data_IF_500928197342
#
_entry.id   IF_500928197342
#
_cell.length_a   1.000
_cell.length_b   1.000
_cell.length_c   1.000
_cell.angle_alpha   90.00
_cell.angle_beta   90.00
_cell.angle_gamma   90.00
#
_symmetry.space_group_name_H-M   'P 1'
#
loop_
_entity.id
_entity.type
_entity.pdbx_description
1 polymer ?
#
# COMPACT_ATOMS: atom_id res chain seq x y z
N UNK A 1 48.95 -8.82 30.81
CA UNK A 1 48.35 -10.01 30.42
C UNK A 1 47.66 -10.21 29.27
N UNK A 2 48.09 -10.03 27.78
CA UNK A 2 48.63 -11.17 27.16
C UNK A 2 47.55 -12.19 26.82
N UNK A 3 46.88 -12.36 25.49
CA UNK A 3 47.47 -12.56 24.16
C UNK A 3 46.00 -12.59 23.30
N UNK A 4 46.25 -11.95 22.55
CA UNK A 4 46.70 -12.76 20.94
C UNK A 4 45.93 -13.68 20.19
N UNK A 5 45.81 -13.06 18.90
CA UNK A 5 45.51 -13.83 17.87
C UNK A 5 44.37 -14.92 17.53
N UNK A 6 43.30 -15.04 16.17
CA UNK A 6 44.00 -14.77 14.90
C UNK A 6 43.34 -14.43 13.80
N UNK A 7 43.55 -14.03 12.39
CA UNK A 7 43.00 -14.58 11.56
C UNK A 7 42.75 -15.37 10.80
N UNK A 8 42.19 -16.35 10.10
CA UNK A 8 42.61 -16.05 8.28
C UNK A 8 41.55 -15.86 7.05
N UNK A 9 41.81 -15.01 6.61
CA UNK A 9 41.22 -14.88 4.86
C UNK A 9 40.91 -16.40 4.13
N UNK A 10 39.83 -16.48 3.60
CA UNK A 10 39.80 -17.32 2.26
C UNK A 10 39.33 -16.62 1.00
N UNK A 11 40.07 -16.28 0.29
CA UNK A 11 39.78 -15.50 -1.08
C UNK A 11 39.33 -17.00 -1.59
N UNK A 12 38.55 -17.51 -2.58
CA UNK A 12 38.29 -18.32 -3.59
C UNK A 12 37.68 -17.92 -4.50
N UNK A 13 38.30 -17.42 -5.60
CA UNK A 13 38.12 -16.91 -7.01
C UNK A 13 37.33 -18.03 -7.68
N UNK A 14 36.48 -17.17 -8.44
CA UNK A 14 35.85 -17.82 -9.59
C UNK A 14 35.88 -17.59 -11.00
N UNK A 15 36.24 -18.33 -11.84
CA UNK A 15 37.06 -18.11 -13.33
C UNK A 15 35.55 -17.90 -14.18
N UNK A 16 35.85 -17.00 -15.09
CA UNK A 16 35.22 -17.18 -16.33
C UNK A 16 35.28 -18.76 -17.08
N UNK A 17 34.10 -18.56 -17.89
CA UNK A 17 33.51 -19.58 -18.99
C UNK A 17 33.36 -19.02 -20.01
N UNK A 18 33.73 -18.14 -21.32
CA UNK A 18 32.92 -17.96 -22.25
C UNK A 18 32.76 -19.27 -23.37
N UNK A 19 31.50 -19.50 -23.21
CA UNK A 19 30.68 -20.12 -24.01
C UNK A 19 30.52 -19.51 -25.43
N UNK A 20 31.03 -20.08 -26.93
CA UNK A 20 30.08 -19.35 -27.88
C UNK A 20 29.78 -20.63 -28.79
N UNK A 21 28.20 -20.35 -29.40
CA UNK A 21 27.61 -21.12 -29.75
C UNK A 21 26.41 -21.12 -30.93
N UNK A 22 26.60 -19.83 -31.79
CA UNK A 22 26.43 -20.78 -33.14
C UNK A 22 25.05 -20.86 -33.45
N UNK A 23 24.99 -19.94 -34.72
CA UNK A 23 23.59 -19.41 -35.58
C UNK A 23 22.70 -21.08 -36.11
N UNK A 24 21.72 -21.00 -35.96
CA UNK A 24 20.96 -22.05 -37.09
C UNK A 24 19.74 -20.93 -37.87
N UNK A 25 19.68 -20.95 -38.56
CA UNK A 25 18.10 -20.47 -39.19
C UNK A 25 17.72 -21.45 -39.84
N UNK A 26 16.46 -20.96 -39.26
CA UNK A 26 15.34 -22.09 -40.35
C UNK A 26 14.04 -21.52 -40.31
N UNK A 27 13.55 -21.16 -41.98
CA UNK A 27 12.60 -20.60 -42.43
C UNK A 27 11.77 -21.64 -42.48
N UNK A 28 10.49 -21.56 -41.26
CA UNK A 28 9.17 -22.77 -42.09
C UNK A 28 8.50 -21.39 -42.59
N UNK A 29 7.65 -21.43 -43.44
CA UNK A 29 6.44 -20.84 -43.92
C UNK A 29 5.41 -21.99 -43.67
N UNK A 30 4.60 -21.79 -42.33
CA UNK A 30 3.61 -22.50 -42.07
C UNK A 30 2.13 -21.53 -42.61
N UNK A 31 1.49 -22.12 -43.09
CA UNK A 31 0.39 -21.63 -43.83
C UNK A 31 -0.99 -21.46 -41.97
N UNK A 32 -1.16 -19.69 -41.70
CA UNK A 32 -2.42 -19.69 -41.19
C UNK A 32 -3.89 -20.60 -41.54
N UNK A 33 -4.16 -21.81 -40.08
CA UNK A 33 -5.27 -21.96 -40.24
C UNK A 33 -5.76 -21.14 -39.02
N UNK A 34 -7.20 -20.51 -39.32
CA UNK A 34 -7.59 -18.99 -38.40
C UNK A 34 -7.95 -19.88 -37.27
N UNK A 35 -7.45 -19.65 -35.69
CA UNK A 35 -7.79 -19.74 -34.71
C UNK A 35 -8.82 -18.80 -34.38
N UNK A 36 -9.85 -19.44 -33.73
CA UNK A 36 -10.78 -18.44 -32.91
C UNK A 36 -10.23 -17.31 -32.13
N UNK A 37 -10.74 -16.43 -32.23
CA UNK A 37 -9.93 -15.38 -31.19
C UNK A 37 -9.96 -16.04 -29.76
N UNK A 38 -8.70 -15.96 -29.34
CA UNK A 38 -8.50 -16.13 -27.87
C UNK A 38 -9.31 -15.34 -27.26
N UNK A 39 -9.73 -15.60 -26.14
CA UNK A 39 -10.39 -15.09 -25.12
C UNK A 39 -9.25 -14.58 -24.25
N UNK A 40 -8.13 -13.16 -24.85
CA UNK A 40 -7.37 -13.42 -23.50
C UNK A 40 -7.93 -12.25 -22.90
N UNK A 41 -8.01 -12.83 -21.19
CA UNK A 41 -8.44 -12.21 -19.91
C UNK A 41 -8.17 -11.13 -20.69
N UNK A 42 -9.20 -9.81 -20.51
CA UNK A 42 -9.00 -8.52 -20.40
C UNK A 42 -7.83 -8.45 -19.32
N UNK A 43 -6.82 -7.24 -19.47
CA UNK A 43 -5.93 -7.03 -18.24
C UNK A 43 -6.24 -6.19 -16.99
N UNK A 44 -6.83 -7.26 -15.69
CA UNK A 44 -7.12 -6.40 -14.37
C UNK A 44 -6.38 -5.25 -14.31
N UNK A 45 -6.90 -3.82 -14.66
CA UNK A 45 -6.51 -2.87 -14.64
C UNK A 45 -5.75 -2.79 -12.51
N UNK A 46 -4.55 -2.51 -12.84
CA UNK A 46 -3.57 -2.89 -11.59
C UNK A 46 -3.90 -1.75 -10.75
N UNK A 47 -3.63 -2.33 -9.41
CA UNK A 47 -4.03 -1.43 -8.61
C UNK A 47 -3.09 -0.32 -8.04
N UNK A 48 -3.82 0.79 -8.00
CA UNK A 48 -2.68 2.62 -7.91
C UNK A 48 -1.71 1.89 -6.33
N UNK A 49 -0.86 2.24 -6.52
CA UNK A 49 0.26 2.70 -5.67
C UNK A 49 0.56 3.41 -4.92
N UNK A 50 0.67 3.70 -3.69
CA UNK A 50 0.71 4.45 -2.81
C UNK A 50 1.63 6.14 -3.11
N UNK A 51 1.35 7.52 -3.11
CA UNK A 51 2.07 8.18 -3.60
C UNK A 51 2.43 9.01 -1.83
N UNK A 52 3.41 9.69 -1.87
CA UNK A 52 4.02 9.69 -0.69
C UNK A 52 5.09 10.62 -0.46
N UNK A 53 4.20 12.25 -0.43
CA UNK A 53 4.89 13.40 -0.51
C UNK A 53 4.95 14.50 0.95
N UNK A 54 6.21 14.58 1.08
CA UNK A 54 6.19 15.25 2.26
C UNK A 54 5.93 17.11 1.83
N UNK A 55 5.29 17.33 2.80
CA UNK A 55 4.81 18.81 2.36
C UNK A 55 5.36 20.23 3.69
N UNK A 56 5.61 19.42 4.66
CA UNK A 56 6.38 20.37 5.70
C UNK A 56 7.00 19.72 6.40
N UNK A 57 8.08 20.21 7.13
CA UNK A 57 8.81 19.89 8.56
C UNK A 57 10.52 19.49 7.96
N UNK A 58 10.44 18.89 6.88
CA UNK A 58 11.74 18.63 6.54
C UNK A 58 12.75 19.32 6.00
N UNK A 59 12.84 20.91 5.91
CA UNK A 59 13.34 21.89 5.66
C UNK A 59 14.91 21.65 6.29
N UNK A 60 14.68 21.18 7.54
CA UNK A 60 15.90 20.76 8.06
C UNK A 60 16.43 19.70 8.46
N UNK A 61 16.16 18.92 7.36
CA UNK A 61 16.93 17.25 7.43
C UNK A 61 17.48 17.53 6.19
N UNK A 62 18.61 16.43 6.11
CA UNK A 62 19.69 16.26 5.28
C UNK A 62 18.64 15.43 4.21
N UNK A 63 19.06 15.06 3.05
CA UNK A 63 18.29 13.95 1.98
C UNK A 63 18.12 12.77 2.45
N UNK A 64 19.72 12.07 3.30
CA UNK A 64 19.09 10.82 3.42
C UNK A 64 18.24 10.61 4.57
N UNK A 65 18.20 11.10 5.76
CA UNK A 65 16.99 11.97 6.67
C UNK A 65 15.81 11.73 6.42
N UNK A 66 15.78 12.33 5.12
CA UNK A 66 14.65 12.53 4.67
C UNK A 66 13.92 11.63 3.71
N UNK A 67 14.30 11.01 4.05
CA UNK A 67 14.19 9.35 2.57
C UNK A 67 13.73 8.66 3.19
N UNK A 68 14.75 8.36 4.49
CA UNK A 68 14.53 7.05 5.39
C UNK A 68 13.33 7.41 6.02
N UNK A 69 13.06 8.74 6.44
CA UNK A 69 11.38 9.02 7.39
C UNK A 69 9.96 8.68 6.50
N UNK A 70 10.16 9.37 4.63
CA UNK A 70 9.44 9.46 3.92
C UNK A 70 9.13 7.32 3.81
N UNK A 71 10.03 6.85 3.32
CA UNK A 71 10.11 5.51 3.44
C UNK A 71 9.34 4.62 4.58
N UNK A 72 9.88 4.60 5.45
CA UNK A 72 9.67 4.25 6.76
C UNK A 72 7.86 4.30 7.04
N UNK A 73 7.75 5.95 7.00
CA UNK A 73 6.29 6.10 6.75
C UNK A 73 4.99 5.59 5.93
N UNK A 74 6.06 5.60 4.97
CA UNK A 74 5.18 4.85 3.37
C UNK A 74 5.13 3.59 3.93
N UNK A 75 6.09 2.77 4.33
CA UNK A 75 5.97 1.22 4.90
C UNK A 75 4.30 0.81 5.97
N UNK A 76 4.65 1.81 6.73
CA UNK A 76 3.22 2.13 7.84
C UNK A 76 1.85 2.28 6.91
N UNK A 77 2.08 3.34 6.21
CA UNK A 77 0.58 4.06 5.59
C UNK A 77 0.55 2.39 4.44
N UNK A 78 1.15 1.89 3.80
CA UNK A 78 1.14 0.86 3.28
C UNK A 78 0.84 -0.47 3.48
N UNK A 79 1.16 -1.00 5.08
CA UNK A 79 0.93 -2.12 5.59
C UNK A 79 -0.26 -2.14 5.67
N UNK A 80 -0.82 -0.81 6.59
CA UNK A 80 -2.54 -0.41 6.80
C UNK A 80 -3.01 -0.88 5.74
N UNK A 81 -3.18 -0.05 4.21
CA UNK A 81 -3.79 0.02 3.23
C UNK A 81 -4.05 -1.66 2.64
N UNK A 82 -2.73 -2.34 2.90
CA UNK A 82 -2.92 -3.70 2.44
C UNK A 82 -3.98 -4.55 3.44
N UNK A 83 -3.58 -4.07 4.23
CA UNK A 83 -4.48 -5.01 5.72
C UNK A 83 -5.82 -4.54 5.87
N UNK A 84 -6.01 -3.00 5.40
CA UNK A 84 -7.18 -2.73 5.77
C UNK A 84 -8.56 -2.86 4.45
N UNK A 85 -8.25 -2.56 3.65
CA UNK A 85 -9.10 -2.02 1.81
C UNK A 85 -8.14 -3.50 1.07
N UNK A 86 -7.58 -3.61 1.03
CA UNK A 86 -7.02 -4.78 0.37
C UNK A 86 -6.48 -6.66 0.36
N UNK A 87 -6.36 -7.18 -0.78
CA UNK A 87 -6.09 -8.25 -0.02
C UNK A 87 -7.45 -9.22 -0.75
N UNK A 88 -7.32 -10.77 0.09
CA UNK A 88 -8.26 -11.66 -0.51
C UNK A 88 -9.62 -11.11 0.11
N UNK A 89 -10.63 -11.01 -0.89
CA UNK A 89 -12.91 -10.91 -0.65
C UNK A 89 -12.90 -12.23 -1.12
N UNK A 90 -14.34 -12.59 -0.64
CA UNK A 90 -15.22 -11.72 0.46
C UNK A 90 -14.14 -12.39 1.84
N UNK A 91 -14.10 -11.13 2.63
CA UNK A 91 -13.45 -10.99 3.79
C UNK A 91 -14.39 -11.07 5.31
N UNK A 92 -13.79 -11.76 6.34
CA UNK A 92 -14.91 -11.71 7.59
C UNK A 92 -13.55 -10.81 8.61
N UNK A 93 -12.47 -10.64 8.83
CA UNK A 93 -11.47 -10.26 9.41
C UNK A 93 -10.81 -9.44 9.08
N UNK A 94 -10.61 -8.04 9.98
CA UNK A 94 -9.69 -6.43 9.26
C UNK A 94 -9.26 -6.34 10.70
N UNK A 95 -8.96 -7.14 11.72
CA UNK A 95 -8.06 -6.46 13.01
C UNK A 95 -6.77 -6.33 12.64
N UNK A 96 -6.13 -7.57 12.14
CA UNK A 96 -4.31 -7.04 11.34
C UNK A 96 -4.31 -6.04 10.91
N UNK A 97 -5.28 -4.90 10.43
CA UNK A 97 -4.99 -3.48 10.11
C UNK A 97 -4.68 -2.92 10.57
N UNK A 98 -4.90 -2.72 11.92
CA UNK A 98 -4.63 -2.22 13.25
C UNK A 98 -2.82 -2.90 13.74
N UNK A 99 -2.37 -3.16 13.33
CA UNK A 99 -0.76 -3.94 13.69
C UNK A 99 0.05 -2.14 13.33
N UNK A 100 -0.31 -1.70 12.45
CA UNK A 100 0.80 -0.85 12.15
C UNK A 100 0.75 0.41 13.52
N UNK A 101 -0.56 0.46 14.48
CA UNK A 101 -0.96 1.26 15.42
C UNK A 101 -0.47 1.05 16.84
N UNK A 102 0.01 1.99 17.30
CA UNK A 102 0.08 1.89 18.57
C UNK A 102 -0.70 1.39 19.50
N UNK A 103 -0.71 0.56 20.69
CA UNK A 103 -1.53 -0.57 21.32
C UNK A 103 -2.43 -0.04 21.94
N UNK A 104 -2.96 1.30 22.31
CA UNK A 104 -3.76 2.13 22.74
C UNK A 104 -4.46 2.74 21.64
N UNK A 105 -4.34 3.06 20.47
CA UNK A 105 -4.74 3.76 19.43
C UNK A 105 -5.46 2.07 18.78
N UNK A 106 -4.16 1.01 18.29
CA UNK A 106 -5.55 -0.24 17.75
C UNK A 106 -6.32 -0.52 18.62
N UNK A 107 -6.28 -0.55 20.27
CA UNK A 107 -7.86 -0.50 21.20
C UNK A 107 -9.04 0.08 20.77
N UNK A 108 -8.81 1.59 20.31
CA UNK A 108 -9.93 2.35 19.60
C UNK A 108 -10.21 1.87 18.36
N UNK A 109 -9.29 1.82 17.18
CA UNK A 109 -9.65 1.64 16.13
C UNK A 109 -10.53 0.00 16.05
N UNK A 110 -10.37 -0.80 16.79
CA UNK A 110 -10.76 -2.22 16.48
C UNK A 110 -12.14 -1.65 16.68
N UNK A 111 -13.04 -0.42 17.77
CA UNK A 111 -14.51 0.01 17.86
C UNK A 111 -14.89 0.94 16.73
N UNK A 112 -13.90 1.28 15.93
CA UNK A 112 -14.11 2.13 14.53
C UNK A 112 -13.79 1.58 13.85
N UNK A 113 -14.12 -0.38 13.12
CA UNK A 113 -13.72 -0.93 11.96
C UNK A 113 -14.35 -0.25 10.91
N UNK A 114 -15.40 -0.02 10.66
CA UNK A 114 -16.28 0.04 9.65
C UNK A 114 -16.00 1.63 9.40
N UNK A 115 -15.52 2.34 9.90
CA UNK A 115 -14.76 3.69 9.75
C UNK A 115 -13.56 3.37 8.74
N UNK A 116 -13.19 2.86 9.49
CA UNK A 116 -10.94 2.73 9.14
C UNK A 116 -10.55 1.35 8.19
N UNK A 117 -11.47 0.86 7.62
CA UNK A 117 -11.53 -0.57 6.81
C UNK A 117 -12.54 -0.98 5.18
N UNK A 118 -12.16 -1.96 4.74
CA UNK A 118 -13.41 -2.20 3.73
C UNK A 118 -14.42 -3.06 4.60
N UNK A 119 -14.72 -3.17 6.06
CA UNK A 119 -15.61 -3.86 6.61
C UNK A 119 -17.07 -3.66 6.41
N UNK A 120 -17.46 -2.33 5.77
CA UNK A 120 -18.69 -2.35 5.16
C UNK A 120 -18.93 -3.34 3.65
N UNK A 121 -17.73 -3.20 2.82
CA UNK A 121 -17.78 -4.13 1.82
C UNK A 121 -17.31 -5.20 1.65
N UNK A 122 -17.70 -5.99 2.76
CA UNK A 122 -16.93 -7.45 3.49
C UNK A 122 -17.36 -8.26 2.15
N UNK A 123 -18.62 -8.38 1.49
CA UNK A 123 -18.95 -9.07 0.85
C UNK A 123 -18.73 -9.24 -0.31
N UNK A 124 -17.72 -8.08 -1.03
CA UNK A 124 -16.96 -8.05 -2.47
C UNK A 124 -16.47 -9.33 -2.73
N UNK A 125 -16.11 -9.06 -4.04
CA UNK A 125 -15.35 -10.34 -5.02
C UNK A 125 -14.19 -9.70 -4.85
N UNK A 126 -14.00 -8.55 -4.96
CA UNK A 126 -12.38 -7.90 -5.01
C UNK A 126 -12.28 -6.33 -4.69
N UNK A 127 -11.42 -6.01 -4.19
CA UNK A 127 -11.11 -4.11 -3.99
C UNK A 127 -10.00 -4.32 -4.47
N UNK A 128 -9.78 -2.45 -5.14
CA UNK A 128 -9.17 -2.78 -6.07
C UNK A 128 -8.51 -1.06 -5.58
N UNK A 129 -7.01 -0.43 -5.18
CA UNK A 129 -6.75 0.95 -4.99
C UNK A 129 -6.91 1.33 -6.71
N UNK A 130 -7.79 2.62 -6.65
CA UNK A 130 -7.56 3.51 -7.85
C UNK A 130 -7.04 4.43 -7.40
N UNK A 131 -6.92 5.30 -5.80
CA UNK A 131 -6.00 6.32 -5.66
C UNK A 131 -5.53 6.46 -4.28
N UNK A 132 -4.12 6.72 -4.30
CA UNK A 132 -3.83 6.50 -2.76
C UNK A 132 -2.48 7.56 -2.71
N UNK A 133 -3.23 8.95 -2.04
CA UNK A 133 -1.77 9.88 -1.72
C UNK A 133 -1.90 9.82 -0.22
N UNK A 134 -0.76 10.47 0.03
CA UNK A 134 -0.45 10.92 1.26
C UNK A 134 0.37 12.00 1.48
N UNK A 135 0.09 12.94 1.83
CA UNK A 135 0.95 14.20 2.24
C UNK A 135 1.60 14.13 3.89
N UNK A 136 3.15 14.53 3.96
CA UNK A 136 2.97 14.44 5.30
C UNK A 136 3.97 15.54 5.49
N UNK A 137 3.24 16.17 7.09
CA UNK A 137 4.52 16.68 7.68
C UNK A 137 4.49 16.48 9.24
N UNK A 138 6.12 16.96 9.27
CA UNK A 138 6.79 16.24 9.68
C UNK A 138 7.10 16.80 11.40
N UNK A 139 6.68 16.83 12.62
CA UNK A 139 7.63 17.49 13.74
C UNK A 139 8.83 16.92 13.87
N UNK A 140 9.94 18.21 13.31
CA UNK A 140 11.12 17.98 13.64
C UNK A 140 11.85 18.71 14.75
N UNK A 141 12.43 18.35 15.70
CA UNK A 141 13.10 19.38 16.63
C UNK A 141 15.16 19.05 16.40
N UNK A 142 15.67 19.64 16.63
CA UNK A 142 17.23 19.62 16.72
C UNK A 142 18.01 19.04 15.26
N UNK A 143 16.91 18.94 14.24
CA UNK A 143 16.88 18.07 13.29
C UNK A 143 16.57 16.39 13.38
N UNK A 144 16.01 16.09 14.28
CA UNK A 144 15.61 15.18 14.60
C UNK A 144 14.38 14.83 14.33
N UNK A 145 13.59 13.79 13.64
CA UNK A 145 11.95 13.80 13.41
C UNK A 145 11.49 12.96 14.52
N UNK A 146 10.60 13.62 15.95
CA UNK A 146 9.45 12.83 16.73
C UNK A 146 8.63 12.00 16.35
N UNK A 147 8.12 12.62 15.02
CA UNK A 147 6.17 12.15 14.55
C UNK A 147 6.09 13.56 13.45
N UNK A 148 5.01 12.90 12.77
CA UNK A 148 4.00 13.58 12.17
C UNK A 148 3.00 13.32 11.87
N UNK A 149 2.46 14.32 10.61
CA UNK A 149 0.59 13.72 10.01
C UNK A 149 0.87 13.35 8.60
N UNK A 150 0.09 12.01 8.43
CA UNK A 150 -0.18 12.12 7.22
C UNK A 150 -1.55 12.41 6.57
N UNK A 151 -2.19 13.51 5.79
CA UNK A 151 -2.94 13.78 5.45
C UNK A 151 -3.22 12.81 4.34
N UNK A 152 -4.27 12.13 4.27
CA UNK A 152 -4.79 11.13 3.47
C UNK A 152 -5.81 11.26 2.44
N UNK A 153 -5.86 10.68 1.23
CA UNK A 153 -6.75 9.99 0.36
C UNK A 153 -6.38 8.99 -0.28
N UNK A 154 -7.27 7.79 0.04
CA UNK A 154 -7.68 6.46 -0.15
C UNK A 154 -8.84 6.16 -1.07
N UNK A 155 -8.76 5.93 -2.20
CA UNK A 155 -9.89 5.75 -2.97
C UNK A 155 -9.63 4.54 -3.27
N UNK A 156 -10.55 3.64 -3.75
CA UNK A 156 -10.78 2.13 -3.78
C UNK A 156 -12.33 2.07 -4.71
N UNK A 157 -12.66 0.99 -6.02
CA UNK A 157 -13.60 -0.15 -6.28
C UNK A 157 -13.31 -0.93 -5.66
N UNK A 158 -14.45 -1.44 -4.71
CA UNK A 158 -15.33 -2.53 -4.76
C UNK A 158 -15.98 -3.40 -5.37
N UNK A 159 -15.80 -4.47 -6.22
CA UNK A 159 -16.14 -4.99 -6.87
C UNK A 159 -17.33 -5.77 -6.50
N UNK A 160 -19.01 -6.40 -6.43
CA UNK A 160 -19.86 -6.79 -5.45
C UNK A 160 -20.00 -8.14 -6.22
N UNK A 161 -20.51 -9.25 -5.70
CA UNK A 161 -21.08 -10.40 -6.34
C UNK A 161 -21.95 -9.93 -7.44
N UNK A 162 -22.34 -9.06 -7.24
CA UNK A 162 -23.80 -9.29 -8.79
C UNK A 162 -23.00 -8.36 -10.26
N UNK A 163 -21.59 -8.37 -9.82
CA UNK A 163 -20.63 -7.60 -10.86
C UNK A 163 -21.09 -5.59 -10.66
N UNK A 164 -21.94 -5.47 -9.84
CA UNK A 164 -21.70 -3.91 -9.82
C UNK A 164 -19.99 -2.87 -8.73
N UNK A 165 -19.79 -2.48 -9.39
CA UNK A 165 -18.93 -1.33 -8.94
C UNK A 165 -19.22 -0.71 -7.89
N UNK A 166 -18.81 -0.53 -6.08
CA UNK A 166 -19.04 0.06 -5.59
C UNK A 166 -17.89 1.04 -5.00
N UNK A 167 -17.82 2.34 -4.85
CA UNK A 167 -16.57 3.34 -4.48
C UNK A 167 -16.44 3.37 -3.16
N UNK A 168 -15.43 2.87 -2.47
CA UNK A 168 -15.13 3.52 -1.23
C UNK A 168 -14.18 4.58 -1.19
N UNK A 169 -14.23 5.59 0.05
CA UNK A 169 -12.76 6.32 0.24
C UNK A 169 -12.78 6.84 1.28
N UNK A 170 -11.33 6.81 1.69
CA UNK A 170 -10.93 7.30 3.42
C UNK A 170 -10.47 8.40 2.94
N UNK A 171 -10.86 9.66 3.65
CA UNK A 171 -9.99 10.74 3.70
C UNK A 171 -10.08 11.64 4.82
N UNK A 172 -9.00 12.14 5.24
CA UNK A 172 -8.64 12.95 6.72
C UNK A 172 -7.26 12.49 7.13
N UNK A 173 -6.75 12.67 8.12
CA UNK A 173 -4.88 12.29 8.84
C UNK A 173 -5.07 11.37 9.72
N UNK A 174 -3.93 10.70 9.44
CA UNK A 174 -3.21 9.98 10.48
C UNK A 174 -1.99 10.73 11.32
N UNK A 175 -1.81 10.51 12.54
CA UNK A 175 -0.75 10.90 13.58
C UNK A 175 -0.13 9.78 14.15
N UNK A 176 0.71 10.21 13.25
CA UNK A 176 2.48 9.21 13.57
C UNK A 176 3.38 9.55 14.43
N UNK A 177 4.23 8.82 14.85
CA UNK A 177 5.16 9.22 15.94
C UNK A 177 6.44 8.00 15.52
N UNK A 178 7.60 8.38 15.64
CA UNK A 178 8.61 6.89 15.85
C UNK A 178 8.48 7.14 17.09
N UNK A 179 9.08 5.62 17.23
CA UNK A 179 10.05 5.24 18.71
C UNK A 179 11.15 5.58 19.34
N UNK A 180 12.13 5.42 19.98
CA UNK A 180 13.23 5.16 20.52
C UNK A 180 14.24 4.39 19.70
N UNK A 181 13.37 3.29 19.42
CA UNK A 181 14.12 2.35 18.34
C UNK A 181 13.93 2.57 16.55
N UNK A 182 13.29 3.92 16.15
CA UNK A 182 13.23 4.64 15.27
C UNK A 182 12.05 4.05 14.33
N UNK A 183 11.52 2.79 15.21
CA UNK A 183 10.06 1.97 14.48
C UNK A 183 8.29 2.92 14.60
N UNK A 184 8.39 3.06 13.33
CA UNK A 184 6.80 3.84 13.30
C UNK A 184 5.50 4.10 13.18
N UNK A 185 4.99 4.36 13.50
CA UNK A 185 2.99 3.80 14.35
C UNK A 185 2.72 5.01 13.86
N UNK A 186 1.15 4.56 13.77
CA UNK A 186 -0.16 5.48 13.88
C UNK A 186 -0.62 5.16 15.71
N UNK A 187 -0.19 6.78 15.84
CA UNK A 187 -1.14 6.98 17.30
C UNK A 187 -2.38 7.58 17.68
N UNK A 188 -2.66 7.91 16.54
CA UNK A 188 -3.86 8.69 16.34
C UNK A 188 -4.54 8.72 14.82
N UNK A 189 -6.07 8.66 15.63
CA UNK A 189 -6.69 9.25 13.46
C UNK A 189 -7.70 10.32 13.31
N UNK A 190 -7.70 10.70 12.24
CA UNK A 190 -8.74 12.15 12.28
C UNK A 190 -9.47 11.78 10.81
N UNK A 191 -10.07 10.84 10.80
CA UNK A 191 -10.85 9.89 9.01
C UNK A 191 -11.94 10.24 9.25
N UNK A 192 -12.74 10.47 7.77
CA UNK A 192 -14.04 10.10 7.59
C UNK A 192 -13.98 9.02 6.44
N UNK A 193 -14.95 7.98 6.51
CA UNK A 193 -15.08 6.60 5.17
C UNK A 193 -16.21 7.31 4.64
N UNK A 194 -16.31 7.16 2.87
CA UNK A 194 -17.30 7.32 2.15
C UNK A 194 -17.52 5.86 1.69
N UNK A 195 -18.57 5.09 2.01
CA UNK A 195 -19.15 3.33 1.73
C UNK A 195 -19.93 3.46 0.39
N UNK A 196 -19.65 4.20 -0.50
CA UNK A 196 -20.53 4.74 -1.72
C UNK A 196 -21.81 4.52 -1.32
N UNK A 197 -22.80 3.55 -0.07
CA UNK A 197 -24.15 3.35 -0.53
C UNK A 197 -24.78 4.80 -0.60
N UNK A 198 -24.84 5.60 -0.13
CA UNK A 198 -25.63 6.91 -0.46
C UNK A 198 -25.92 7.33 -1.61
N UNK A 199 -24.49 7.12 -2.60
CA UNK A 199 -24.52 7.22 -4.32
C UNK A 199 -26.22 6.63 -4.47
N UNK A 200 -25.80 5.41 -4.59
CA UNK A 200 -26.92 4.66 -4.98
C UNK A 200 -27.77 5.09 -4.73
N UNK A 201 -28.52 5.12 -3.64
CA UNK A 201 -30.07 6.04 -3.78
C UNK A 201 -30.57 7.00 -4.27
N UNK A 202 -29.47 8.18 -4.29
CA UNK A 202 -29.88 8.95 -5.12
C UNK A 202 -30.24 8.86 -6.34
N UNK A 203 -29.56 7.69 -7.25
CA UNK A 203 -29.43 7.47 -9.04
C UNK A 203 -31.35 6.85 -8.91
N UNK A 204 -31.56 6.16 -8.08
CA UNK A 204 -32.52 5.51 -8.05
C UNK A 204 -33.95 6.59 -7.70
N UNK A 205 -34.08 7.66 -7.40
CA UNK A 205 -34.90 8.47 -7.01
C UNK A 205 -35.39 9.28 -7.92
N UNK A 206 -34.37 9.48 -8.97
CA UNK A 206 -34.73 11.02 -9.73
C UNK A 206 -35.21 10.18 -11.17
N UNK A 207 -35.40 8.59 -11.99
CA UNK A 207 -36.06 8.09 -12.65
C UNK A 207 -37.76 8.18 -12.89
N UNK A 208 -38.52 9.50 -11.95
CA UNK A 208 -39.72 9.37 -11.69
C UNK A 208 -40.58 10.86 -12.29
N UNK A 209 -40.34 11.37 -13.43
CA UNK A 209 -41.05 12.07 -13.96
C UNK A 209 -41.48 12.18 -15.44
#
# INVERSE_FOLDING_TARGET
>A
MMIAMGSPRRRAGWTARVGVAVLAAALAAGCSTGSPPDDQPTPTPDSAALRVQTVSGAERLDQETRTEVEGAVGDVLSDYVVAAFLGDFPRQEFVQAFEPFTSVAARKATGDIDLLTAATARDATAVRATDLDARLSFLTQAGEVHGGTAEVHFAFDATMEDGTTRPLALDGRFLLQADDDGTWSIFGYDVRFDDGEETSAEAESGGGA
#
